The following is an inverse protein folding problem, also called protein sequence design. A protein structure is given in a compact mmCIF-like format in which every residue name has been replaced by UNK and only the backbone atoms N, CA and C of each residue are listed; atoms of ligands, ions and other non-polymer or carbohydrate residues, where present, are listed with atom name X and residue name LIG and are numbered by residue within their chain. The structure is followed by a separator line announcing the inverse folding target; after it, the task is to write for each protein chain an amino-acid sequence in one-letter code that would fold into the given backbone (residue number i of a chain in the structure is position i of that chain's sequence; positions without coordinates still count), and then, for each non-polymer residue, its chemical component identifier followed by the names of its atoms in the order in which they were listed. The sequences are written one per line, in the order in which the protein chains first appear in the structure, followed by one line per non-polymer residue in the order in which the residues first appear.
data_IF_079239390144
#
_entry.id   IF_079239390144
#
_cell.length_a   1.000
_cell.length_b   1.000
_cell.length_c   1.000
_cell.angle_alpha   90.00
_cell.angle_beta   90.00
_cell.angle_gamma   90.00
#
_symmetry.space_group_name_H-M   'P 1'
#
loop_
_entity.id
_entity.type
_entity.pdbx_description
1 polymer ?
#
# COMPACT_ATOMS: atom_id res chain seq x y z
N UNK A 1 9.56 -4.89 4.71
CA UNK A 1 8.67 -3.99 5.36
C UNK A 1 7.68 -3.29 4.31
N UNK A 2 6.40 -3.34 4.49
CA UNK A 2 5.70 -2.40 3.47
C UNK A 2 5.05 -1.19 3.94
N UNK A 3 5.39 0.21 3.34
CA UNK A 3 5.39 1.56 3.22
C UNK A 3 4.38 1.71 2.34
N UNK A 4 3.06 2.40 2.63
CA UNK A 4 2.08 3.18 1.70
C UNK A 4 2.34 4.76 1.23
N UNK A 5 2.44 5.17 0.53
CA UNK A 5 2.37 6.60 -0.31
C UNK A 5 1.21 6.30 -0.75
N UNK A 6 0.56 7.48 -0.28
CA UNK A 6 -0.68 7.85 -0.83
C UNK A 6 -0.43 9.63 -1.49
N UNK A 7 -0.73 9.36 -2.17
CA UNK A 7 -0.41 11.10 -3.31
C UNK A 7 -1.58 11.09 -4.09
N UNK A 8 -1.96 12.25 -4.39
CA UNK A 8 -3.25 13.14 -5.54
C UNK A 8 -2.63 12.35 -6.92
N UNK A 9 -4.03 12.12 -7.37
CA UNK A 9 -3.86 11.14 -8.37
C UNK A 9 -3.32 11.17 -9.65
N UNK A 10 -3.41 12.92 -10.10
CA UNK A 10 -2.02 13.96 -10.81
C UNK A 10 -1.24 12.99 -10.59
N UNK A 11 -0.02 12.71 -9.20
CA UNK A 11 1.27 13.08 -8.76
C UNK A 11 1.73 11.39 -9.07
N UNK A 12 0.91 10.60 -9.02
CA UNK A 12 1.46 9.25 -8.84
C UNK A 12 2.01 8.70 -10.06
N UNK A 13 2.26 9.08 -10.85
CA UNK A 13 3.03 8.68 -12.10
C UNK A 13 4.54 9.25 -11.92
N UNK A 14 4.26 10.39 -12.06
CA UNK A 14 5.66 11.27 -11.84
C UNK A 14 6.13 10.53 -10.54
N UNK A 15 5.75 10.49 -9.10
CA UNK A 15 6.05 10.06 -8.37
C UNK A 15 6.86 8.31 -8.15
N UNK A 16 6.11 7.73 -8.87
CA UNK A 16 6.35 6.28 -9.29
C UNK A 16 7.50 5.84 -10.07
N UNK A 17 7.81 6.93 -11.16
CA UNK A 17 8.88 7.60 -11.83
C UNK A 17 10.15 7.82 -11.00
N UNK A 18 9.73 8.33 -10.07
CA UNK A 18 10.74 9.04 -9.01
C UNK A 18 11.40 8.03 -8.30
N UNK A 19 10.43 6.88 -7.59
CA UNK A 19 11.07 6.21 -6.82
C UNK A 19 12.20 5.71 -7.04
N UNK A 20 12.67 4.99 -7.56
CA UNK A 20 14.09 3.89 -8.15
C UNK A 20 15.28 4.94 -7.58
N UNK A 21 14.75 6.39 -8.06
CA UNK A 21 16.67 7.99 -7.50
C UNK A 21 16.06 8.02 -6.33
N UNK A 22 14.80 7.91 -5.18
CA UNK A 22 14.52 8.33 -4.33
C UNK A 22 15.45 7.17 -3.15
N UNK A 23 14.76 6.10 -3.39
CA UNK A 23 14.96 4.94 -2.78
C UNK A 23 16.88 4.45 -2.31
N UNK A 24 17.33 5.09 -3.80
CA UNK A 24 18.79 4.92 -3.64
C UNK A 24 19.54 6.55 -2.53
N UNK A 25 18.53 6.97 -2.26
CA UNK A 25 19.18 8.19 -1.31
C UNK A 25 19.16 7.39 0.10
N UNK A 26 18.64 6.22 0.85
CA UNK A 26 18.36 5.83 1.73
C UNK A 26 19.31 5.04 1.78
N UNK A 27 20.23 4.27 0.80
CA UNK A 27 21.00 3.30 1.00
C UNK A 27 21.68 2.70 -0.31
N UNK A 28 22.41 2.16 -0.03
CA UNK A 28 23.15 0.63 -1.12
C UNK A 28 21.90 0.10 -1.47
N UNK A 29 21.45 0.06 -2.92
CA UNK A 29 20.28 -0.78 -3.16
C UNK A 29 21.15 -1.76 -4.61
N UNK A 30 20.94 -2.74 -4.29
CA UNK A 30 21.30 -3.98 -5.18
C UNK A 30 20.33 -4.14 -6.27
N UNK A 31 18.64 -4.64 -6.21
CA UNK A 31 18.16 -4.18 -7.05
C UNK A 31 16.91 -4.01 -6.75
N UNK A 32 15.80 -3.35 -7.57
CA UNK A 32 14.87 -2.69 -7.11
C UNK A 32 13.89 -2.82 -8.91
N UNK A 33 12.61 -3.19 -8.49
CA UNK A 33 11.64 -3.68 -9.54
C UNK A 33 10.07 -3.12 -9.40
N UNK A 34 9.10 -2.75 -10.39
CA UNK A 34 8.10 -2.41 -10.25
C UNK A 34 7.62 -3.66 -10.85
N UNK A 35 6.62 -3.90 -9.99
CA UNK A 35 5.38 -5.16 -9.62
C UNK A 35 4.06 -5.08 -9.76
N UNK A 36 3.07 -5.29 -10.34
CA UNK A 36 1.90 -5.09 -10.39
C UNK A 36 1.18 -4.12 -8.54
N UNK A 37 1.77 -4.18 -7.93
CA UNK A 37 0.97 -3.87 -6.47
C UNK A 37 2.10 -2.97 -5.61
N UNK A 38 3.14 -2.13 -6.58
CA UNK A 38 4.11 -1.14 -5.73
C UNK A 38 5.20 -1.67 -6.66
N UNK A 39 6.05 -0.47 -5.85
CA UNK A 39 7.51 -0.39 -6.61
C UNK A 39 8.79 -1.18 -5.17
N UNK A 40 9.89 -2.15 -5.40
CA UNK A 40 10.38 -3.43 -4.17
C UNK A 40 11.59 -2.62 -4.62
N UNK A 41 12.19 -2.29 -3.77
CA UNK A 41 14.02 -2.29 -3.38
C UNK A 41 14.88 -3.53 -2.54
N UNK A 42 15.77 -3.67 -2.77
CA UNK A 42 16.23 -4.70 -2.19
C UNK A 42 17.94 -3.78 -1.56
N UNK A 43 18.20 -3.46 -0.48
CA UNK A 43 19.07 -3.26 0.10
C UNK A 43 20.74 -3.93 0.23
N UNK A 44 21.89 -3.63 0.46
CA UNK A 44 22.70 -3.88 0.74
C UNK A 44 23.12 -5.23 2.00
N UNK A 45 22.21 -4.79 2.89
CA UNK A 45 22.30 -5.35 4.20
C UNK A 45 20.88 -6.66 3.90
N UNK A 46 20.35 -6.74 3.00
CA UNK A 46 19.16 -7.74 2.63
C UNK A 46 17.73 -7.11 3.51
N UNK A 47 17.54 -5.78 3.46
CA UNK A 47 16.50 -5.36 3.91
C UNK A 47 15.71 -5.23 2.62
N UNK A 48 14.22 -5.78 2.22
CA UNK A 48 13.55 -5.30 1.50
C UNK A 48 12.44 -4.17 1.74
N UNK A 49 12.14 -3.25 1.38
CA UNK A 49 11.59 -2.15 1.25
C UNK A 49 10.39 -2.18 -0.03
N UNK A 50 8.94 -2.42 0.44
CA UNK A 50 7.83 -2.18 -0.77
C UNK A 50 7.27 -0.76 -0.49
N UNK A 51 6.77 -0.47 -1.49
CA UNK A 51 6.31 0.90 -1.92
C UNK A 51 5.42 0.62 -2.98
N UNK A 52 4.13 0.45 -2.85
CA UNK A 52 2.98 0.98 -3.27
C UNK A 52 2.62 2.21 -3.09
N UNK A 53 2.06 3.01 -4.47
CA UNK A 53 2.18 4.37 -4.73
C UNK A 53 0.34 4.26 -5.04
N UNK A 54 -0.69 4.50 -4.30
CA UNK A 54 -1.64 4.82 -4.11
C UNK A 54 -2.10 6.23 -4.49
N UNK A 55 -3.16 6.21 -5.33
CA UNK A 55 -4.10 7.32 -5.37
C UNK A 55 -5.05 7.63 -4.31
N UNK A 56 -5.00 9.08 -3.94
CA UNK A 56 -5.98 9.57 -3.06
C UNK A 56 -7.52 8.81 -2.95
N UNK A 57 -7.86 8.97 -4.36
CA UNK A 57 -9.60 8.60 -5.01
C UNK A 57 -9.81 7.41 -4.24
N UNK A 58 -8.50 6.48 -4.19
CA UNK A 58 -8.47 4.80 -4.10
C UNK A 58 -8.41 4.60 -2.60
N UNK A 59 -8.03 5.18 -1.79
CA UNK A 59 -7.45 5.32 -0.44
C UNK A 59 -8.92 4.53 0.04
N UNK A 60 -10.25 4.91 -0.05
CA UNK A 60 -10.95 4.01 1.02
C UNK A 60 -11.49 2.86 0.43
N UNK A 61 -11.16 2.35 -0.86
CA UNK A 61 -11.36 1.07 -1.51
C UNK A 61 -10.03 -0.07 -1.06
N UNK A 62 -8.81 0.51 -0.87
CA UNK A 62 -7.59 -0.06 -0.29
C UNK A 62 -7.95 -0.49 1.06
N UNK A 63 -8.64 0.77 2.08
CA UNK A 63 -8.51 0.04 3.51
C UNK A 63 -9.41 -0.36 3.86
N UNK A 64 -10.69 -0.71 2.89
CA UNK A 64 -12.20 -1.25 3.29
C UNK A 64 -12.14 -2.55 3.52
N UNK A 65 -11.02 -3.09 3.50
CA UNK A 65 -10.67 -4.79 4.13
C UNK A 65 -10.74 -4.69 5.73
N UNK A 66 -11.42 -5.59 6.64
CA UNK A 66 -10.87 -5.53 8.00
C UNK A 66 -9.95 -5.51 8.28
N UNK A 67 -9.64 -5.11 9.56
CA UNK A 67 -8.30 -4.70 10.53
C UNK A 67 -7.60 -5.73 10.65
N UNK A 68 -7.35 -7.16 9.66
CA UNK A 68 -6.36 -7.82 9.91
C UNK A 68 -5.04 -7.52 9.89
N UNK A 69 -4.44 -6.83 10.00
CA UNK A 69 -3.08 -6.04 10.31
C UNK A 69 -2.99 -4.86 10.54
N UNK A 70 -2.31 -4.51 11.84
CA UNK A 70 -2.23 -3.18 11.96
C UNK A 70 -0.97 -1.98 11.06
N UNK A 71 -2.13 -0.96 10.56
CA UNK A 71 -1.48 -0.04 9.91
C UNK A 71 -0.94 0.77 10.70
N UNK A 72 -0.06 1.55 10.86
CA UNK A 72 0.49 2.93 10.99
C UNK A 72 0.79 3.71 10.57
N UNK A 73 -0.25 5.36 10.83
CA UNK A 73 -0.07 6.19 10.05
C UNK A 73 1.21 6.88 10.26
N UNK A 74 2.40 6.98 9.44
CA UNK A 74 3.82 7.20 9.84
C UNK A 74 3.65 9.41 9.44
N UNK A 75 2.53 9.34 8.58
CA UNK A 75 3.33 11.13 7.95
C UNK A 75 1.62 11.09 7.49
N UNK A 76 0.69 12.36 8.11
CA UNK A 76 -0.36 12.51 7.37
C UNK A 76 -0.68 14.08 6.98
N UNK A 77 -0.80 14.06 5.69
CA UNK A 77 -0.87 15.71 5.31
C UNK A 77 -2.85 15.63 4.64
N UNK A 78 -3.35 14.86 5.24
CA UNK A 78 -4.65 15.12 4.80
C UNK A 78 -5.82 15.54 6.01
N UNK A 79 -5.35 16.06 6.82
CA UNK A 79 -5.84 16.89 8.08
C UNK A 79 -6.39 16.02 9.03
N UNK A 80 -6.26 14.65 8.96
CA UNK A 80 -6.67 13.67 9.88
C UNK A 80 -7.66 12.88 9.25
N UNK A 81 -8.10 12.60 7.78
CA UNK A 81 -8.84 12.06 6.87
C UNK A 81 -8.41 10.63 6.77
N UNK A 82 -7.07 10.02 6.59
CA UNK A 82 -6.28 9.11 6.48
C UNK A 82 -7.03 8.13 7.38
N UNK A 83 -6.46 9.05 9.39
CA UNK A 83 -6.60 8.11 10.20
C UNK A 83 -8.08 7.89 10.47
N UNK A 84 -8.77 8.62 9.97
CA UNK A 84 -10.72 8.50 10.04
C UNK A 84 -10.78 7.20 9.10
N UNK A 85 -10.32 6.66 8.12
CA UNK A 85 -10.76 5.73 7.08
C UNK A 85 -10.20 4.92 7.95
N UNK A 86 -8.84 4.65 8.20
CA UNK A 86 -8.18 3.52 8.94
C UNK A 86 -9.44 2.73 10.37
N UNK A 87 -9.49 4.02 11.17
CA UNK A 87 -10.21 3.92 12.48
C UNK A 87 -11.58 3.33 11.56
N UNK A 88 -12.58 3.41 10.71
CA UNK A 88 -13.80 3.44 10.10
C UNK A 88 -13.94 1.15 9.95
N UNK A 89 -12.47 1.02 9.60
CA UNK A 89 -12.08 -0.27 8.86
C UNK A 89 -13.02 -1.09 10.02
N UNK A 90 -13.67 -2.55 9.75
CA UNK A 90 -14.77 -3.39 10.04
C UNK A 90 -13.78 -4.26 11.32
N UNK A 91 -13.74 -4.64 12.12
CA UNK A 91 -12.82 -5.55 13.61
C UNK A 91 -12.82 -6.63 12.86
N UNK A 92 -14.10 -7.64 12.28
CA UNK A 92 -14.86 -8.57 11.79
C UNK A 92 -14.47 -8.86 10.19
N UNK A 93 -14.28 -9.91 10.03
CA UNK A 93 -13.74 -10.26 8.60
C UNK A 93 -14.92 -11.68 8.23
N UNK A 94 -16.08 -11.13 7.91
CA UNK A 94 -17.05 -12.33 7.29
C UNK A 94 -16.44 -13.04 6.23
N UNK A 95 -15.54 -14.13 7.00
CA UNK A 95 -15.43 -15.24 5.87
C UNK A 95 -15.72 -16.00 5.04
N UNK A 96 -17.71 -15.96 5.23
CA UNK A 96 -18.86 -16.42 4.62
C UNK A 96 -19.09 -15.57 3.46
N UNK A 97 -18.88 -14.20 3.78
CA UNK A 97 -19.29 -13.41 2.60
C UNK A 97 -18.01 -13.45 1.71
N UNK A 98 -17.12 -13.61 2.19
CA UNK A 98 -15.42 -13.56 1.11
C UNK A 98 -15.20 -14.69 0.77
N UNK A 99 -15.44 -15.78 0.84
CA UNK A 99 -15.71 -16.86 0.44
C UNK A 99 -16.56 -17.59 -0.95
N UNK A 100 -18.02 -16.72 -0.74
CA UNK A 100 -18.93 -16.82 -1.49
C UNK A 100 -18.73 -16.29 -3.08
N UNK A 101 -18.48 -15.39 -2.84
CA UNK A 101 -17.68 -15.18 -4.59
C UNK A 101 -16.95 -15.61 -4.79
N UNK A 102 -16.06 -16.47 -4.37
CA UNK A 102 -14.96 -17.24 -5.05
C UNK A 102 -15.73 -18.93 -5.15
N UNK A 103 -16.55 -19.29 -4.21
CA UNK A 103 -17.02 -20.59 -4.54
C UNK A 103 -17.68 -20.93 -5.73
N UNK A 104 -18.30 -19.82 -6.97
CA UNK A 104 -18.55 -20.13 -8.17
C UNK A 104 -18.05 -20.66 -8.78
N UNK A 105 -17.50 -21.87 -9.06
CA UNK A 105 -16.63 -23.00 -10.15
C UNK A 105 -15.88 -23.81 -9.84
N UNK A 106 -16.68 -24.79 -8.51
CA UNK A 106 -16.11 -26.39 -8.55
C UNK A 106 -17.25 -27.40 -9.26
N UNK A 107 -18.21 -27.15 -10.23
CA UNK A 107 -19.02 -28.29 -10.80
C UNK A 107 -18.01 -28.50 -12.20
#
# INVERSE_FOLDING_TARGET
MEAYVIANDEDVEKLEKELPDLVKKFGTVLFSFKHQIGFVAVYEDLFRLELPVIKGSELKSLFSRPKAQVVKVLIDRTEGELEKILNDRSETIDFAQAFAEKITNFL
#
